data_IF_440941361557
#
_entry.id   IF_440941361557
#
_cell.length_a   1.000
_cell.length_b   1.000
_cell.length_c   1.000
_cell.angle_alpha   90.00
_cell.angle_beta   90.00
_cell.angle_gamma   90.00
#
_symmetry.space_group_name_H-M   'P 1'
#
loop_
_entity.id
_entity.type
_entity.pdbx_description
1 polymer ?
#
# COMPACT_ATOMS: atom_id res chain seq x y z
N UNK A 1 -12.02 -5.65 -16.14
CA UNK A 1 -11.17 -4.65 -15.74
C UNK A 1 -10.42 -4.88 -14.28
N UNK A 2 -10.46 -6.41 -14.13
CA UNK A 2 -10.08 -6.88 -12.66
C UNK A 2 -8.30 -6.86 -12.95
N UNK A 3 -8.08 -7.46 -14.09
CA UNK A 3 -7.38 -8.39 -14.40
C UNK A 3 -5.48 -7.05 -14.60
N UNK A 4 -6.05 -5.74 -14.73
CA UNK A 4 -5.19 -5.02 -14.96
C UNK A 4 -4.79 -4.51 -13.30
N UNK A 5 -5.93 -4.44 -12.26
CA UNK A 5 -5.86 -4.18 -11.24
C UNK A 5 -5.16 -5.01 -10.39
N UNK A 6 -4.81 -6.24 -10.76
CA UNK A 6 -4.38 -7.47 -10.08
C UNK A 6 -3.12 -7.38 -10.11
N UNK A 7 -2.62 -6.77 -11.38
CA UNK A 7 -1.23 -7.09 -12.37
C UNK A 7 -0.28 -5.35 -10.97
N UNK A 8 -1.75 -4.22 -11.38
CA UNK A 8 -0.77 -2.80 -10.53
C UNK A 8 -0.60 -3.23 -9.23
N UNK A 9 -1.77 -4.00 -8.12
CA UNK A 9 -1.47 -4.62 -7.01
C UNK A 9 -0.44 -5.36 -6.45
N UNK A 10 -0.29 -6.72 -7.23
CA UNK A 10 0.95 -7.32 -7.21
C UNK A 10 2.13 -6.51 -7.13
N UNK A 11 2.43 -5.44 -8.38
CA UNK A 11 3.98 -4.79 -8.42
C UNK A 11 4.05 -4.10 -7.16
N UNK A 12 2.55 -3.25 -7.02
CA UNK A 12 2.86 -2.31 -5.59
C UNK A 12 3.17 -3.43 -4.64
N UNK A 13 2.40 -4.79 -4.23
CA UNK A 13 2.75 -5.26 -3.29
C UNK A 13 4.13 -5.60 -3.03
N UNK A 14 4.94 -6.01 -4.81
CA UNK A 14 6.29 -6.20 -4.54
C UNK A 14 7.11 -5.23 -3.78
N UNK A 15 6.76 -4.00 -4.98
CA UNK A 15 7.89 -2.68 -4.39
C UNK A 15 8.01 -2.50 -2.86
N UNK A 16 6.54 -2.28 -2.09
CA UNK A 16 6.43 -1.99 -0.95
C UNK A 16 7.01 -2.95 0.14
N UNK A 17 6.94 -4.50 -0.76
CA UNK A 17 7.29 -5.30 0.24
C UNK A 17 9.33 -5.41 0.49
N UNK A 18 9.84 -4.95 -0.85
CA UNK A 18 11.01 -5.20 -0.77
C UNK A 18 11.39 -3.36 0.15
N UNK A 19 10.63 -2.16 -0.54
CA UNK A 19 10.73 -1.14 0.05
C UNK A 19 11.19 -1.38 1.71
N UNK A 20 10.01 -1.81 2.19
CA UNK A 20 9.91 -2.03 3.83
C UNK A 20 11.23 -2.90 4.15
N UNK A 21 11.51 -3.93 3.50
CA UNK A 21 12.60 -4.76 3.68
C UNK A 21 14.02 -3.97 4.01
N UNK A 22 14.11 -3.39 2.57
CA UNK A 22 15.09 -2.81 2.71
C UNK A 22 15.82 -1.54 3.95
N UNK A 23 14.38 -0.41 4.13
CA UNK A 23 14.16 0.34 5.68
C UNK A 23 14.42 -0.53 6.83
N UNK A 24 14.56 -1.68 6.93
CA UNK A 24 14.42 -2.95 7.75
C UNK A 24 16.11 -3.14 8.12
N UNK A 25 17.05 -3.24 7.05
CA UNK A 25 17.94 -3.85 6.90
C UNK A 25 19.14 -2.79 6.97
N UNK A 26 18.74 -1.44 6.72
CA UNK A 26 19.41 -0.39 6.61
C UNK A 26 19.76 -0.06 7.94
N UNK A 27 21.12 0.30 8.13
CA UNK A 27 21.15 1.15 9.71
C UNK A 27 20.23 2.69 9.50
N UNK A 28 20.33 2.49 11.22
CA UNK A 28 19.34 3.68 11.33
C UNK A 28 20.07 5.10 10.77
N UNK A 29 21.28 4.92 11.03
CA UNK A 29 22.08 6.49 11.23
C UNK A 29 22.36 6.80 9.62
N UNK A 30 22.44 5.77 8.46
CA UNK A 30 22.08 5.92 7.15
C UNK A 30 20.95 6.61 6.59
N UNK A 31 19.72 6.24 7.23
CA UNK A 31 18.70 6.77 7.00
C UNK A 31 17.77 8.22 7.62
N UNK A 32 18.58 8.47 8.66
CA UNK A 32 18.28 9.48 9.20
C UNK A 32 19.84 10.81 8.70
N UNK A 33 20.66 10.18 8.32
CA UNK A 33 21.72 10.92 7.33
C UNK A 33 20.80 12.34 7.28
N UNK A 34 19.80 12.21 6.04
CA UNK A 34 19.45 13.06 5.38
C UNK A 34 17.94 13.66 5.74
N UNK A 35 17.03 12.70 6.58
CA UNK A 35 16.15 12.73 7.00
C UNK A 35 16.64 12.69 8.69
N UNK A 36 15.99 13.98 8.92
CA UNK A 36 15.85 14.34 10.43
C UNK A 36 14.48 14.16 11.46
N UNK A 37 14.36 12.53 11.18
CA UNK A 37 12.78 12.15 11.71
C UNK A 37 14.11 10.87 12.69
N UNK A 38 13.05 10.75 13.82
CA UNK A 38 13.64 9.71 14.56
C UNK A 38 13.63 8.35 13.85
N UNK A 39 14.79 7.85 13.73
CA UNK A 39 14.63 6.19 13.54
C UNK A 39 13.67 4.93 14.00
N UNK A 40 13.36 5.34 15.21
CA UNK A 40 11.76 4.57 15.13
C UNK A 40 10.81 4.83 14.38
N UNK A 41 10.42 6.04 13.88
CA UNK A 41 9.51 6.57 13.24
C UNK A 41 9.97 5.50 11.70
N UNK A 42 10.76 5.63 11.31
CA UNK A 42 11.22 5.08 10.02
C UNK A 42 11.01 3.47 10.16
N UNK A 43 11.48 2.81 11.18
CA UNK A 43 10.95 1.71 11.31
C UNK A 43 9.83 1.39 11.28
N UNK A 44 9.04 2.24 12.44
CA UNK A 44 7.15 1.92 12.22
C UNK A 44 6.84 2.02 10.62
N UNK A 45 7.47 2.98 9.84
CA UNK A 45 6.97 3.17 8.43
C UNK A 45 7.51 1.79 7.91
N UNK A 46 8.75 1.26 7.65
CA UNK A 46 8.80 0.16 7.38
C UNK A 46 7.65 -0.98 7.65
N UNK A 47 7.52 -1.21 8.69
CA UNK A 47 6.95 -2.49 9.02
C UNK A 47 5.14 -2.18 8.63
N UNK A 48 4.73 -0.64 8.47
CA UNK A 48 3.80 -0.48 7.69
C UNK A 48 3.59 -0.64 6.51
N UNK A 49 4.72 -0.83 5.81
CA UNK A 49 5.15 -0.67 4.34
C UNK A 49 4.68 -2.59 3.70
N UNK A 50 5.10 -2.80 5.30
CA UNK A 50 5.30 -4.48 4.99
C UNK A 50 3.94 -4.70 5.13
N UNK A 51 3.18 -4.39 6.13
CA UNK A 51 2.13 -4.71 6.59
C UNK A 51 0.63 -4.44 5.30
N UNK A 52 1.40 -3.34 4.77
CA UNK A 52 0.16 -2.56 3.72
C UNK A 52 0.48 -3.74 2.03
N UNK A 53 1.86 -4.23 1.57
CA UNK A 53 2.45 -5.13 1.22
C UNK A 53 1.37 -6.17 1.11
N UNK A 54 1.32 -6.50 2.40
CA UNK A 54 0.44 -8.16 2.52
C UNK A 54 -0.98 -7.91 2.67
N UNK A 55 -1.73 -6.50 3.08
CA UNK A 55 -2.80 -6.08 2.96
C UNK A 55 -3.54 -5.96 1.43
N UNK A 56 -2.35 -5.48 0.24
CA UNK A 56 -3.17 -5.39 -0.71
C UNK A 56 -2.97 -6.94 -1.29
N UNK A 57 -2.28 -8.19 -0.99
CA UNK A 57 -2.19 -9.54 -1.62
C UNK A 57 -2.85 -10.12 -0.88
N UNK A 58 -3.04 -10.32 0.24
CA UNK A 58 -3.53 -11.65 1.11
C UNK A 58 -5.19 -11.57 1.20
N UNK A 59 -6.00 -10.27 1.23
CA UNK A 59 -7.55 -10.21 1.64
C UNK A 59 -7.96 -10.88 -0.05
N UNK A 60 -7.24 -10.32 -1.48
CA UNK A 60 -7.53 -10.99 -2.32
C UNK A 60 -7.52 -12.07 -2.83
N UNK A 61 -6.41 -12.86 -2.71
CA UNK A 61 -5.58 -13.53 -3.02
C UNK A 61 -7.00 -14.85 -2.22
N UNK A 62 -6.81 -15.07 -0.88
CA UNK A 62 -7.38 -15.55 0.36
C UNK A 62 -8.83 -15.65 -0.21
N UNK A 63 -9.33 -14.52 0.01
CA UNK A 63 -11.09 -14.00 -0.63
C UNK A 63 -11.84 -13.61 0.73
N UNK A 64 -10.74 -13.39 1.72
CA UNK A 64 -11.65 -12.80 3.25
C UNK A 64 -11.08 -11.53 3.33
N UNK A 65 -12.26 -11.17 3.65
CA UNK A 65 -12.95 -9.83 3.95
C UNK A 65 -11.42 -8.62 2.83
N UNK A 66 -12.37 -8.95 1.77
CA UNK A 66 -11.81 -8.39 0.16
C UNK A 66 -11.56 -6.35 0.80
N UNK A 67 -12.45 -6.03 1.67
CA UNK A 67 -12.65 -4.68 2.14
C UNK A 67 -11.05 -4.21 2.60
N UNK A 68 -10.61 -4.85 3.47
CA UNK A 68 -9.40 -4.93 3.54
C UNK A 68 -8.06 -4.07 2.50
N UNK A 69 -8.26 -4.60 1.48
CA UNK A 69 -7.24 -4.47 0.23
C UNK A 69 -7.07 -2.59 0.20
N UNK A 70 -8.47 -2.14 -0.10
CA UNK A 70 -8.82 -0.73 -0.10
C UNK A 70 -8.11 0.15 1.36
N UNK A 71 -8.53 -0.27 1.66
CA UNK A 71 -7.95 0.46 3.36
C UNK A 71 -6.39 0.15 2.97
N UNK A 72 -5.73 -1.00 3.13
CA UNK A 72 -4.16 -1.32 2.93
C UNK A 72 -3.38 -0.19 1.79
N UNK A 73 -4.23 0.07 0.38
CA UNK A 73 -3.86 0.97 -0.19
C UNK A 73 -4.04 1.98 0.06
N UNK A 74 -4.62 2.58 0.82
CA UNK A 74 -5.54 3.87 1.62
C UNK A 74 -4.17 4.34 2.31
N UNK A 75 -3.56 3.36 3.51
CA UNK A 75 -2.46 3.19 4.03
C UNK A 75 -1.49 3.53 3.70
N UNK A 76 -0.74 3.12 2.36
CA UNK A 76 0.15 3.15 1.23
C UNK A 76 0.02 4.56 1.00
N UNK A 77 -1.08 4.84 0.58
CA UNK A 77 -0.87 6.60 -0.22
C UNK A 77 -0.15 7.30 0.76
N UNK A 78 -0.80 7.67 2.33
CA UNK A 78 -0.93 8.62 3.44
C UNK A 78 1.21 8.42 3.28
N UNK A 79 1.65 7.04 3.10
CA UNK A 79 2.93 7.20 3.65
C UNK A 79 3.77 7.42 2.02
N UNK A 80 2.92 6.92 1.16
CA UNK A 80 3.72 7.63 -0.36
C UNK A 80 3.90 9.72 -0.37
N UNK A 81 2.54 10.05 0.34
CA UNK A 81 2.66 11.28 0.45
C UNK A 81 3.81 12.18 1.06
N UNK A 82 3.89 11.35 2.59
CA UNK A 82 4.55 11.86 3.22
C UNK A 82 5.95 11.73 2.78
N UNK A 83 6.64 10.32 1.80
CA UNK A 83 7.75 10.48 1.45
C UNK A 83 8.23 11.87 0.20
N UNK A 84 6.98 11.34 -0.64
CA UNK A 84 7.12 12.66 -1.27
C UNK A 84 7.79 14.20 -0.90
N UNK A 85 6.67 14.16 0.13
CA UNK A 85 6.79 15.91 0.78
C UNK A 85 8.15 16.16 1.23
N UNK A 86 9.10 14.57 1.84
CA UNK A 86 9.93 14.58 1.90
C UNK A 86 10.89 14.66 1.52
N UNK A 87 10.81 13.87 0.09
CA UNK A 87 11.66 13.46 -0.58
C UNK A 87 12.06 14.95 -1.36
N UNK A 88 10.73 16.04 -1.27
CA UNK A 88 11.22 17.68 -2.31
C UNK A 88 11.92 18.71 -0.91
N UNK A 89 11.82 18.24 0.20
CA UNK A 89 12.52 19.00 1.07
C UNK A 89 14.22 18.68 1.00
N UNK A 90 14.34 17.58 1.00
CA UNK A 90 15.96 17.10 1.26
C UNK A 90 16.57 16.96 -0.29
N UNK A 91 15.99 16.68 -1.53
CA UNK A 91 16.19 16.73 -2.66
C UNK A 91 15.66 17.15 -3.99
N UNK A 92 16.09 16.94 -4.86
CA UNK A 92 15.78 17.41 -6.25
C UNK A 92 14.59 16.88 -6.41
N UNK A 93 13.43 17.48 -7.20
CA UNK A 93 12.52 17.30 -7.77
C UNK A 93 11.93 15.66 -8.16
N UNK A 94 12.92 15.10 -8.87
CA UNK A 94 13.20 13.83 -9.63
C UNK A 94 13.41 13.04 -8.33
N UNK A 95 13.32 13.22 -7.34
CA UNK A 95 13.82 12.01 -6.36
C UNK A 95 12.16 11.79 -5.44
N UNK A 96 11.51 13.15 -5.61
CA UNK A 96 9.72 13.22 -5.23
C UNK A 96 9.14 12.26 -6.07
N UNK A 97 9.34 12.47 -7.74
CA UNK A 97 8.67 11.53 -8.56
C UNK A 97 8.26 10.12 -8.49
N UNK A 98 9.19 9.21 -8.05
CA UNK A 98 8.80 7.90 -7.27
C UNK A 98 7.77 7.60 -6.62
N UNK A 99 7.93 7.87 -5.42
CA UNK A 99 7.10 7.89 -4.51
C UNK A 99 5.66 9.33 -5.00
N UNK A 100 5.78 9.49 -5.52
CA UNK A 100 4.28 10.12 -6.35
C UNK A 100 3.36 9.08 -7.32
N UNK A 101 4.40 8.99 -8.38
CA UNK A 101 3.72 7.54 -9.02
C UNK A 101 3.43 6.79 -7.98
N UNK A 102 4.07 6.25 -7.15
CA UNK A 102 3.89 5.01 -6.49
C UNK A 102 2.83 5.36 -5.49
N UNK A 103 2.39 6.37 -4.97
CA UNK A 103 1.73 6.96 -4.47
C UNK A 103 0.36 7.02 -5.33
N UNK A 104 0.11 7.71 -6.66
CA UNK A 104 -0.78 7.60 -7.43
C UNK A 104 -1.15 6.02 -7.82
N UNK A 105 -0.90 5.35 -8.10
CA UNK A 105 -0.79 3.99 -8.23
C UNK A 105 -1.86 3.45 -7.57
N UNK A 106 -1.31 3.38 -6.13
CA UNK A 106 -2.15 2.57 -4.75
C UNK A 106 -3.45 4.16 -4.76
N UNK A 107 -3.33 4.89 -4.89
CA UNK A 107 -4.62 5.44 -4.85
C UNK A 107 -5.52 4.85 -5.81
N UNK A 108 -5.01 4.74 -6.96
CA UNK A 108 -5.75 4.05 -8.24
C UNK A 108 -6.42 2.46 -7.86
N UNK A 109 -5.47 1.68 -7.30
CA UNK A 109 -6.16 0.45 -6.39
C UNK A 109 -6.42 0.51 -5.33
N UNK A 110 -6.73 1.78 -4.26
CA UNK A 110 -7.94 1.67 -3.36
C UNK A 110 -9.51 2.48 -3.80
N UNK A 111 -9.10 3.30 -4.95
CA UNK A 111 -10.01 3.74 -5.22
C UNK A 111 -11.30 2.76 -6.51
N UNK A 112 -10.22 2.29 -7.10
CA UNK A 112 -10.54 0.86 -8.06
C UNK A 112 -11.42 -0.39 -7.56
N UNK A 113 -10.71 -0.82 -5.91
CA UNK A 113 -11.37 -1.99 -5.39
C UNK A 113 -12.67 -1.20 -4.23
N UNK A 114 -12.42 -0.40 -4.10
CA UNK A 114 -13.57 0.66 -2.89
C UNK A 114 -15.17 0.76 -3.73
N UNK A 115 -14.79 0.92 -4.97
CA UNK A 115 -15.93 1.59 -5.90
C UNK A 115 -16.00 1.07 -7.20
N UNK A 116 -15.42 0.71 -7.79
CA UNK A 116 -15.31 0.20 -9.24
C UNK A 116 -15.81 -1.32 -9.32
N UNK A 117 -14.74 -1.94 -9.11
CA UNK A 117 -14.75 -3.56 -8.53
C UNK A 117 -14.50 -3.82 -7.09
N UNK A 118 -15.62 -3.95 -6.12
CA UNK A 118 -15.48 -4.77 -4.82
C UNK A 118 -15.37 -6.42 -5.27
N UNK A 119 -14.12 -6.86 -4.72
CA UNK A 119 -14.12 -8.47 -4.75
C UNK A 119 -15.10 -8.58 -3.91
N UNK A 120 -15.94 -9.34 -4.22
CA UNK A 120 -17.08 -9.90 -3.96
C UNK A 120 -16.62 -11.02 -2.95
N UNK A 121 -17.60 -10.27 -1.73
CA UNK A 121 -17.00 -11.33 -0.81
C UNK A 121 -17.66 -12.88 -0.24
N UNK A 122 -17.02 -13.74 0.13
CA UNK A 122 -18.43 -14.63 0.40
C UNK A 122 -19.57 -14.43 1.54
N UNK A 123 -20.43 -14.04 0.50
CA UNK A 123 -21.78 -13.72 1.32
C UNK A 123 -22.61 -14.99 1.87
N UNK A 124 -22.38 -15.01 3.43
CA UNK A 124 -23.39 -16.14 4.01
C UNK A 124 -24.96 -15.63 3.71
N UNK A 125 -25.72 -15.92 2.62
CA UNK A 125 -27.00 -15.18 2.86
C UNK A 125 -28.15 -15.36 1.73
N UNK A 126 -27.74 -16.15 0.81
CA UNK A 126 -28.62 -16.81 0.09
C UNK A 126 -29.72 -17.33 0.33
N UNK A 127 -29.74 -18.24 1.13
CA UNK A 127 -30.30 -19.10 1.81
C UNK A 127 -31.99 -18.30 2.93
N UNK A 128 -31.69 -17.27 3.20
CA UNK A 128 -33.37 -16.63 3.35
C UNK A 128 -33.62 -16.41 2.58
N UNK A 129 -33.67 -16.34 0.79
CA UNK A 129 -34.37 -15.53 0.32
C UNK A 129 -35.46 -16.48 -0.50
N UNK A 130 -35.18 -18.34 0.11
CA UNK A 130 -36.26 -19.28 -0.75
C UNK A 130 -37.79 -19.80 0.25
N UNK A 131 -37.37 -18.88 1.16
CA UNK A 131 -38.36 -19.24 2.22
C UNK A 131 -39.34 -17.75 2.42
N UNK A 132 -39.91 -17.04 1.47
CA UNK A 132 -40.62 -15.98 1.01
C UNK A 132 -41.24 -16.21 -0.20
#
# INVERSE_FOLDING_TARGET
>A
MTYALWIVQALLALVFLFAGVAKLVMPIEEMTKDIQMPGAFLRFIAVVEILGALGLILPSLLRIRPGLTPLAAAGLVIIMIGATVVSLMIGPVVMALMPLVVGLLAALVAYGRWKLAPIAGSAPGSALREAR
#
